data_IF_278191597799
#
_entry.id   IF_278191597799
#
_cell.length_a   1.000
_cell.length_b   1.000
_cell.length_c   1.000
_cell.angle_alpha   90.00
_cell.angle_beta   90.00
_cell.angle_gamma   90.00
#
_symmetry.space_group_name_H-M   'P 1'
#
loop_
_entity.id
_entity.type
_entity.pdbx_description
1 polymer ?
#
# COMPACT_ATOMS: atom_id res chain seq x y z
N UNK A 1 2.27 -17.61 14.11
CA UNK A 1 1.43 -16.19 15.16
C UNK A 1 1.69 -15.02 14.53
N UNK A 2 0.78 -14.26 14.41
CA UNK A 2 0.56 -12.62 13.73
C UNK A 2 1.81 -11.91 14.29
N UNK A 3 2.60 -11.29 12.91
CA UNK A 3 3.54 -10.13 13.47
C UNK A 3 2.76 -9.16 14.06
N UNK A 4 4.35 -8.41 14.11
CA UNK A 4 4.05 -7.13 14.63
C UNK A 4 3.46 -6.09 13.69
N UNK A 5 1.99 -5.40 14.07
CA UNK A 5 1.69 -4.71 13.32
C UNK A 5 1.28 -3.18 13.60
N UNK A 6 1.66 -2.34 13.10
CA UNK A 6 1.53 -0.74 13.48
C UNK A 6 0.44 -0.41 13.13
N UNK A 7 -0.61 -1.17 13.10
CA UNK A 7 -2.01 -0.75 13.01
C UNK A 7 -2.75 -0.14 14.48
N UNK A 8 -3.28 0.96 14.54
CA UNK A 8 -3.90 1.40 15.63
C UNK A 8 -5.28 0.64 16.08
N UNK A 9 -5.97 1.04 14.74
CA UNK A 9 -7.44 0.58 15.03
C UNK A 9 -7.09 -1.27 14.55
N UNK A 10 -7.61 -2.11 14.90
CA UNK A 10 -7.08 -3.60 15.48
C UNK A 10 -8.15 -4.91 15.01
N UNK A 11 -9.50 -3.94 14.22
CA UNK A 11 -10.76 -4.64 13.95
C UNK A 11 -10.16 -5.64 12.83
N UNK A 12 -9.58 -5.54 12.25
CA UNK A 12 -9.41 -6.39 10.84
C UNK A 12 -8.30 -7.56 11.50
N UNK A 13 -7.56 -7.08 12.47
CA UNK A 13 -6.97 -8.55 13.14
C UNK A 13 -7.57 -9.11 14.19
N UNK A 14 -8.59 -8.09 14.78
CA UNK A 14 -9.45 -8.51 15.53
C UNK A 14 -10.76 -9.85 14.84
N UNK A 15 -11.08 -9.23 13.59
CA UNK A 15 -11.96 -10.08 13.52
C UNK A 15 -11.20 -11.27 11.63
N UNK A 16 -10.30 -11.42 12.44
CA UNK A 16 -9.41 -12.69 11.67
C UNK A 16 -10.62 -14.10 11.87
N UNK A 17 -10.70 -15.11 11.14
CA UNK A 17 -11.17 -16.31 11.91
C UNK A 17 -9.89 -16.87 12.25
N UNK A 18 -10.85 -18.39 13.12
CA UNK A 18 -9.90 -19.03 13.54
C UNK A 18 -8.57 -19.62 13.44
N UNK A 19 -7.18 -19.63 13.80
CA UNK A 19 -5.94 -20.24 13.39
C UNK A 19 -6.62 -21.36 12.14
N UNK A 20 -7.41 -22.46 12.79
CA UNK A 20 -7.34 -23.61 12.08
C UNK A 20 -8.22 -22.84 11.00
N UNK A 21 -8.59 -22.61 10.24
CA UNK A 21 -9.62 -21.69 9.17
C UNK A 21 -8.81 -21.18 8.29
N UNK A 22 -7.23 -20.68 8.49
CA UNK A 22 -6.37 -20.42 7.99
C UNK A 22 -6.08 -20.93 6.69
N UNK A 23 -5.60 -20.42 5.15
CA UNK A 23 -5.13 -20.97 4.28
C UNK A 23 -3.38 -21.26 4.60
N UNK A 24 -2.80 -22.64 4.43
CA UNK A 24 -1.70 -22.13 4.37
C UNK A 24 -0.67 -21.35 3.61
N UNK A 25 0.11 -20.38 4.04
CA UNK A 25 0.77 -19.36 3.46
C UNK A 25 2.47 -20.12 2.99
N UNK A 26 1.95 -20.63 1.84
CA UNK A 26 3.25 -21.27 1.07
C UNK A 26 4.01 -20.29 0.29
N UNK A 27 5.32 -19.30 0.99
CA UNK A 27 5.89 -18.28 0.88
C UNK A 27 7.79 -18.98 0.62
N UNK A 28 7.41 -20.23 0.48
CA UNK A 28 9.12 -20.88 0.31
C UNK A 28 9.16 -20.64 -1.25
N UNK A 29 10.54 -19.97 -1.20
CA UNK A 29 11.03 -19.51 -2.31
C UNK A 29 10.94 -18.12 -2.61
N UNK A 30 10.25 -17.38 -2.10
CA UNK A 30 10.07 -16.06 -1.68
C UNK A 30 11.25 -15.12 -1.05
N UNK A 31 12.11 -14.40 -1.13
CA UNK A 31 12.88 -13.83 -0.25
C UNK A 31 12.43 -12.33 -0.31
N UNK A 32 11.06 -12.34 0.44
CA UNK A 32 10.48 -10.90 1.06
C UNK A 32 11.30 -10.63 2.41
N UNK A 33 11.79 -9.19 2.58
CA UNK A 33 11.74 -8.62 4.48
C UNK A 33 10.69 -9.26 4.83
N UNK A 34 10.83 -9.41 5.96
CA UNK A 34 9.56 -9.31 7.30
C UNK A 34 8.87 -8.12 7.08
N UNK A 35 9.16 -7.13 6.72
CA UNK A 35 8.31 -5.94 6.85
C UNK A 35 8.39 -5.43 5.61
N UNK A 36 6.99 -5.17 4.87
CA UNK A 36 7.26 -4.22 3.43
C UNK A 36 5.95 -3.06 2.85
N UNK A 37 6.42 -1.96 2.83
CA UNK A 37 5.31 -0.72 2.55
C UNK A 37 5.32 -0.92 0.73
N UNK A 38 4.26 -1.51 0.74
CA UNK A 38 3.78 -2.01 -0.89
C UNK A 38 4.02 -0.51 -1.51
N UNK A 39 3.64 0.84 -0.58
CA UNK A 39 3.38 1.82 -1.26
C UNK A 39 4.88 2.41 -1.72
N UNK A 40 5.64 2.19 -0.82
CA UNK A 40 6.86 3.09 -0.57
C UNK A 40 7.69 2.40 -1.81
N UNK A 41 7.86 0.56 -1.70
CA UNK A 41 8.02 -0.48 -2.90
C UNK A 41 7.94 -0.11 -4.26
N UNK A 42 6.52 0.37 -4.47
CA UNK A 42 5.82 0.21 -5.68
C UNK A 42 6.14 1.94 -6.40
N UNK A 43 6.33 2.96 -5.36
CA UNK A 43 6.06 4.34 -6.08
C UNK A 43 7.64 5.03 -5.85
N UNK A 44 7.77 5.22 -4.41
CA UNK A 44 9.46 6.12 -4.29
C UNK A 44 10.53 5.53 -4.21
N UNK A 45 10.93 4.26 -3.89
CA UNK A 45 11.45 3.19 -4.44
C UNK A 45 11.88 3.10 -5.62
N UNK A 46 11.12 3.42 -6.81
CA UNK A 46 10.93 3.47 -7.93
C UNK A 46 11.73 4.38 -8.47
N UNK A 47 11.30 5.77 -7.84
CA UNK A 47 11.87 6.78 -8.16
C UNK A 47 13.51 7.27 -8.12
N UNK A 48 13.76 6.26 -6.82
CA UNK A 48 15.11 6.29 -6.12
C UNK A 48 15.97 5.43 -6.62
N UNK A 49 15.58 4.13 -7.25
CA UNK A 49 16.30 3.19 -8.50
C UNK A 49 16.48 4.10 -9.97
N UNK A 50 16.23 5.31 -9.81
CA UNK A 50 16.38 5.90 -11.31
C UNK A 50 15.05 5.65 -12.55
N UNK A 51 14.09 5.40 -12.11
CA UNK A 51 12.96 4.77 -12.69
C UNK A 51 11.74 6.19 -12.93
N UNK A 52 12.40 6.92 -12.25
CA UNK A 52 11.52 8.57 -11.90
C UNK A 52 10.78 9.27 -13.34
N UNK A 53 11.32 9.12 -14.23
CA UNK A 53 10.99 9.55 -15.31
C UNK A 53 10.36 8.13 -16.21
N UNK A 54 10.26 7.02 -16.39
CA UNK A 54 10.24 6.18 -16.63
C UNK A 54 8.09 5.93 -16.64
N UNK A 55 7.39 5.55 -17.57
CA UNK A 55 5.47 5.64 -17.57
C UNK A 55 5.38 4.41 -16.48
N UNK A 56 4.65 4.56 -15.46
CA UNK A 56 4.06 4.04 -14.66
C UNK A 56 2.69 3.51 -14.70
N UNK A 57 1.88 4.59 -15.04
CA UNK A 57 0.77 4.49 -15.77
C UNK A 57 -0.28 5.10 -16.82
N UNK A 58 -0.59 4.54 -17.34
CA UNK A 58 -1.68 5.10 -19.03
C UNK A 58 -2.99 4.74 -18.79
N UNK A 59 -3.77 5.49 -18.91
CA UNK A 59 -5.22 5.76 -18.48
C UNK A 59 -5.79 7.18 -18.82
N UNK A 60 -7.10 7.08 -19.19
CA UNK A 60 -7.86 8.11 -20.07
C UNK A 60 -7.05 9.30 -20.50
N UNK A 61 -6.64 8.79 -21.45
CA UNK A 61 -5.71 9.64 -22.49
C UNK A 61 -4.87 10.06 -21.55
N UNK A 62 -3.99 9.77 -20.80
CA UNK A 62 -3.00 10.61 -20.31
C UNK A 62 -1.68 9.13 -19.27
N UNK A 63 -0.48 9.34 -19.79
CA UNK A 63 0.09 9.07 -19.32
C UNK A 63 0.81 9.50 -18.24
N UNK A 64 1.49 8.67 -16.85
CA UNK A 64 2.04 9.46 -15.74
C UNK A 64 3.74 8.43 -15.28
N UNK A 65 4.10 9.35 -14.90
CA UNK A 65 5.85 8.72 -14.70
C UNK A 65 5.77 8.33 -13.37
N UNK A 66 6.77 7.34 -12.78
CA UNK A 66 6.70 6.79 -11.61
C UNK A 66 6.70 8.30 -10.76
N UNK A 67 7.55 9.32 -10.68
CA UNK A 67 8.05 10.47 -9.91
C UNK A 67 6.41 10.90 -10.15
N UNK A 68 5.89 11.02 -11.19
CA UNK A 68 4.20 11.90 -11.13
C UNK A 68 3.04 10.99 -10.19
N UNK A 69 3.42 9.39 -10.19
CA UNK A 69 2.78 9.05 -9.75
C UNK A 69 3.27 9.23 -8.08
N UNK A 70 4.28 9.15 -7.26
CA UNK A 70 4.68 9.12 -6.07
C UNK A 70 4.19 10.70 -5.88
N UNK A 71 4.70 11.64 -6.32
CA UNK A 71 4.39 13.32 -6.17
C UNK A 71 2.83 13.11 -5.53
N UNK A 72 2.05 12.49 -6.90
CA UNK A 72 0.44 12.45 -6.66
C UNK A 72 -0.29 11.44 -5.05
N UNK A 73 0.43 10.06 -4.96
CA UNK A 73 0.15 9.04 -3.61
C UNK A 73 0.36 10.27 -2.97
N UNK A 74 1.49 10.74 -2.51
CA UNK A 74 2.18 11.45 -1.00
C UNK A 74 1.45 12.47 -1.07
N UNK A 75 0.68 12.99 -1.85
CA UNK A 75 -0.18 14.34 -1.84
C UNK A 75 -1.48 13.98 -1.42
N UNK A 76 -2.34 13.04 -1.90
CA UNK A 76 -3.20 12.26 -0.72
C UNK A 76 -3.66 11.47 -0.06
N UNK A 77 -2.18 11.06 0.73
CA UNK A 77 -1.56 10.48 1.58
C UNK A 77 -1.25 11.47 2.41
N UNK A 78 -0.75 12.30 2.17
CA UNK A 78 -0.97 13.67 3.28
C UNK A 78 -2.76 13.89 3.75
N UNK A 79 -3.47 14.41 2.94
CA UNK A 79 -4.49 15.11 2.93
C UNK A 79 -5.48 14.07 3.66
N UNK A 80 -5.28 12.19 3.52
CA UNK A 80 -5.70 11.51 4.13
C UNK A 80 -5.53 12.04 5.90
N UNK A 81 -4.27 12.29 5.99
CA UNK A 81 -3.51 11.71 7.75
C UNK A 81 -3.76 12.86 8.25
N UNK A 82 -3.59 14.05 7.43
CA UNK A 82 -3.40 15.16 8.43
C UNK A 82 -4.91 16.13 8.30
N UNK A 83 -5.36 16.13 7.49
CA UNK A 83 -6.60 17.18 6.80
C UNK A 83 -7.96 16.29 7.71
N UNK A 84 -8.18 14.62 7.05
CA UNK A 84 -9.22 13.55 7.32
C UNK A 84 -8.94 12.99 8.49
N UNK A 85 -8.05 12.85 9.48
CA UNK A 85 -7.48 11.87 10.25
C UNK A 85 -6.94 10.54 10.50
N UNK A 86 -6.85 10.22 9.14
CA UNK A 86 -7.14 8.64 8.93
C UNK A 86 -5.68 7.98 9.27
N UNK A 87 -5.78 7.01 10.67
CA UNK A 87 -4.48 6.26 11.24
C UNK A 87 -4.51 5.18 10.66
N UNK A 88 -3.38 4.70 10.79
CA UNK A 88 -2.95 3.11 10.48
C UNK A 88 -4.30 1.70 11.08
N UNK A 89 -4.84 1.17 10.13
CA UNK A 89 -6.25 0.31 10.61
C UNK A 89 -6.84 0.56 10.11
N UNK A 90 -7.96 1.90 9.76
CA UNK A 90 -8.58 2.24 9.57
C UNK A 90 -8.83 1.75 7.82
N UNK A 91 -10.52 1.73 7.50
CA UNK A 91 -10.81 1.03 6.18
C UNK A 91 -11.36 2.57 5.74
N UNK A 92 -10.94 2.91 4.69
CA UNK A 92 -11.62 4.02 3.22
C UNK A 92 -12.19 3.06 2.11
N UNK A 93 -13.34 3.62 1.91
CA UNK A 93 -14.21 3.11 1.12
C UNK A 93 -13.72 3.38 -0.48
N UNK A 94 -13.25 3.12 -1.24
CA UNK A 94 -12.99 3.59 -2.32
C UNK A 94 -14.02 3.14 -3.20
N UNK A 95 -14.57 3.96 -4.15
CA UNK A 95 -16.11 3.91 -5.60
C UNK A 95 -15.58 4.80 -6.75
N UNK A 96 -14.63 4.15 -7.64
CA UNK A 96 -14.40 4.46 -8.83
C UNK A 96 -14.26 3.86 -9.88
N UNK A 97 -14.34 4.22 -11.08
CA UNK A 97 -14.30 3.98 -12.16
C UNK A 97 -12.92 3.24 -12.67
N UNK A 98 -12.72 2.56 -13.53
CA UNK A 98 -10.98 2.70 -14.23
C UNK A 98 -10.52 3.21 -15.13
#
# INVERSE_FOLDING_TARGET
MLGPSAHADTFTRDGLPPPDQWPDFLLDGFDYPEHINAGVELTDAMVARGFGDHTALIGNGRQRTYKELSDWTNRLAHALVEDLGVRPGNRVLIRSAN
#
